data_IF_973372573837
#
_entry.id   IF_973372573837
#
_cell.length_a   1.000
_cell.length_b   1.000
_cell.length_c   1.000
_cell.angle_alpha   90.00
_cell.angle_beta   90.00
_cell.angle_gamma   90.00
#
_symmetry.space_group_name_H-M   'P 1'
#
loop_
_entity.id
_entity.type
_entity.pdbx_description
1 polymer ?
#
# COMPACT_ATOMS: atom_id res chain seq x y z
N UNK A 1 72.62 50.93 -6.37
CA UNK A 1 73.21 50.30 -5.02
C UNK A 1 72.04 49.08 -4.47
N UNK A 2 72.72 47.87 -4.16
CA UNK A 2 71.68 46.41 -3.76
C UNK A 2 71.50 47.00 -2.42
N UNK A 3 70.12 46.10 -1.87
CA UNK A 3 69.83 45.66 -0.79
C UNK A 3 68.74 44.59 -1.16
N UNK A 4 69.20 43.32 -0.79
CA UNK A 4 68.29 42.34 -1.04
C UNK A 4 67.26 41.78 0.89
N UNK A 5 66.01 41.43 0.58
CA UNK A 5 65.40 41.79 1.91
C UNK A 5 64.83 40.11 1.80
N UNK A 6 64.93 39.01 2.12
CA UNK A 6 64.26 37.52 2.08
C UNK A 6 63.45 37.74 3.11
N UNK A 7 61.96 37.17 2.55
CA UNK A 7 61.24 37.31 3.31
C UNK A 7 60.68 35.60 3.30
N UNK A 8 60.50 34.94 4.58
CA UNK A 8 60.44 33.95 4.49
C UNK A 8 58.82 33.30 4.47
N UNK A 9 58.72 32.12 3.73
CA UNK A 9 56.76 32.07 3.59
C UNK A 9 56.90 30.69 4.47
N UNK A 10 56.32 31.01 5.60
CA UNK A 10 55.21 30.29 6.43
C UNK A 10 54.47 28.89 5.47
N UNK A 11 55.10 27.70 5.23
CA UNK A 11 54.41 26.52 4.58
C UNK A 11 53.35 26.06 5.64
N UNK A 12 52.06 26.23 5.71
CA UNK A 12 50.97 26.19 6.41
C UNK A 12 50.48 24.54 6.00
N UNK A 13 50.78 23.42 6.91
CA UNK A 13 50.21 21.98 6.45
C UNK A 13 48.53 22.28 6.98
N UNK A 14 48.17 21.90 5.57
CA UNK A 14 46.87 21.88 6.26
C UNK A 14 46.81 20.53 6.07
N UNK A 15 46.74 19.35 7.60
CA UNK A 15 46.49 17.91 7.29
C UNK A 15 44.97 17.85 7.44
N UNK A 16 44.47 17.44 6.17
CA UNK A 16 43.35 17.04 5.91
C UNK A 16 42.98 15.75 6.59
N UNK A 17 42.56 15.49 7.46
CA UNK A 17 41.73 14.43 7.87
C UNK A 17 40.92 13.58 7.39
N UNK A 18 40.95 12.83 6.74
CA UNK A 18 40.20 12.13 5.82
C UNK A 18 39.38 11.14 7.11
N UNK A 19 38.35 12.10 7.13
CA UNK A 19 36.76 11.03 7.74
C UNK A 19 36.18 10.33 6.93
N UNK A 20 36.81 8.81 7.63
CA UNK A 20 36.02 7.72 6.39
C UNK A 20 34.63 7.68 6.47
N UNK A 21 34.05 8.20 5.55
CA UNK A 21 32.80 8.10 5.31
C UNK A 21 32.17 6.49 5.55
N UNK A 22 31.95 6.27 6.83
CA UNK A 22 31.05 5.22 6.86
C UNK A 22 29.96 4.20 5.95
N UNK A 23 30.35 3.90 4.60
CA UNK A 23 29.72 2.89 4.27
C UNK A 23 29.27 2.19 5.28
N UNK A 24 27.74 2.20 5.28
CA UNK A 24 26.99 1.02 5.65
C UNK A 24 27.53 -0.01 5.06
N UNK A 25 27.48 -0.99 6.16
CA UNK A 25 27.88 -2.60 5.49
C UNK A 25 26.78 -2.93 4.25
N UNK A 26 27.01 -3.29 2.76
CA UNK A 26 25.63 -4.11 2.42
C UNK A 26 24.88 -4.85 3.18
N UNK A 27 23.43 -4.55 2.85
CA UNK A 27 22.85 -5.58 3.74
C UNK A 27 22.70 -6.58 3.29
N UNK A 28 23.20 -8.02 3.90
CA UNK A 28 23.23 -9.22 3.05
C UNK A 28 21.36 -9.18 2.65
N UNK A 29 21.48 -9.43 0.92
CA UNK A 29 20.26 -9.50 0.06
C UNK A 29 19.65 -10.77 1.42
N UNK A 30 18.49 -10.28 1.78
CA UNK A 30 17.64 -11.21 2.28
C UNK A 30 17.33 -12.11 1.23
N UNK A 31 17.58 -13.28 1.58
CA UNK A 31 17.48 -14.86 0.50
C UNK A 31 16.20 -14.52 -0.23
N UNK A 32 15.92 -15.07 -2.02
CA UNK A 32 14.50 -15.32 -2.45
C UNK A 32 14.02 -16.44 -1.84
N UNK A 33 13.77 -17.00 -0.58
CA UNK A 33 13.30 -17.92 0.41
C UNK A 33 12.04 -18.00 0.16
N UNK A 34 11.22 -16.65 -0.30
CA UNK A 34 10.05 -16.91 -0.65
C UNK A 34 9.40 -17.44 -2.16
N UNK A 35 9.88 -17.73 -2.99
CA UNK A 35 9.89 -18.43 -4.11
C UNK A 35 10.21 -19.95 -3.69
N UNK A 36 9.01 -20.30 -4.37
CA UNK A 36 8.45 -21.86 -4.69
C UNK A 36 9.08 -22.01 -6.36
N UNK A 37 8.44 -23.62 -6.17
CA UNK A 37 8.63 -24.09 -7.73
C UNK A 37 7.15 -23.42 -8.41
N UNK A 38 6.30 -23.43 -7.51
CA UNK A 38 4.77 -22.92 -8.84
C UNK A 38 4.19 -22.03 -8.17
N UNK A 39 5.35 -20.78 -7.49
CA UNK A 39 5.15 -19.19 -7.50
C UNK A 39 5.61 -18.51 -5.99
N UNK A 40 4.63 -18.55 -4.99
CA UNK A 40 5.55 -17.48 -3.87
C UNK A 40 4.30 -18.11 -2.49
N UNK A 41 5.42 -18.02 -1.46
CA UNK A 41 5.34 -18.16 0.02
C UNK A 41 5.59 -17.09 1.00
N UNK A 42 4.46 -16.73 2.07
CA UNK A 42 4.93 -15.81 3.17
C UNK A 42 6.57 -15.93 3.76
N UNK A 43 7.19 -15.18 4.57
CA UNK A 43 8.15 -15.43 4.79
C UNK A 43 8.30 -16.15 6.39
N UNK A 44 6.73 -15.70 7.23
CA UNK A 44 6.68 -15.85 8.43
C UNK A 44 5.16 -17.04 8.61
N UNK A 45 4.67 -17.11 7.86
CA UNK A 45 3.50 -17.97 7.41
C UNK A 45 4.00 -19.25 7.66
N UNK A 46 3.37 -20.77 8.14
CA UNK A 46 3.98 -21.84 7.73
C UNK A 46 3.25 -21.93 6.20
N UNK A 47 3.50 -22.85 5.33
CA UNK A 47 2.42 -22.91 4.12
C UNK A 47 1.64 -23.93 4.59
N UNK A 48 1.28 -24.94 5.60
CA UNK A 48 0.14 -25.43 5.87
C UNK A 48 -1.30 -24.45 6.27
N UNK A 49 -0.60 -23.08 6.55
CA UNK A 49 -1.31 -22.39 6.92
C UNK A 49 -1.99 -21.12 5.60
N UNK A 50 -1.30 -21.31 4.39
CA UNK A 50 -1.54 -20.57 3.41
C UNK A 50 -2.44 -20.86 2.71
N UNK A 51 -3.23 -22.53 2.84
CA UNK A 51 -4.17 -22.76 1.70
C UNK A 51 -5.35 -22.75 3.27
N UNK A 52 -6.58 -23.13 2.53
CA UNK A 52 -7.49 -23.01 3.54
C UNK A 52 -8.14 -24.33 2.79
N UNK A 53 -8.55 -25.57 3.59
CA UNK A 53 -9.28 -26.41 2.75
C UNK A 53 -10.62 -26.39 2.11
N UNK A 54 -10.91 -26.76 1.12
CA UNK A 54 -12.67 -26.40 0.80
C UNK A 54 -13.41 -26.72 2.05
N UNK A 55 -13.34 -27.71 2.88
CA UNK A 55 -14.39 -27.76 4.08
C UNK A 55 -14.08 -26.74 4.87
N UNK A 56 -13.28 -25.73 5.12
CA UNK A 56 -12.97 -24.45 6.24
C UNK A 56 -13.60 -23.86 5.03
N UNK A 57 -13.54 -23.37 3.99
CA UNK A 57 -14.22 -22.47 2.94
C UNK A 57 -15.61 -22.38 3.20
N UNK A 58 -16.06 -23.68 2.90
CA UNK A 58 -17.56 -24.07 3.28
C UNK A 58 -18.08 -24.10 4.49
N UNK A 59 -17.44 -24.48 5.35
CA UNK A 59 -17.57 -23.75 6.84
C UNK A 59 -17.72 -22.64 7.31
N UNK A 60 -17.22 -21.76 7.03
CA UNK A 60 -17.31 -20.11 6.50
C UNK A 60 -18.36 -19.56 5.94
N UNK A 61 -18.70 -20.51 4.47
CA UNK A 61 -19.52 -19.97 3.84
C UNK A 61 -20.96 -20.34 4.52
N UNK A 62 -20.95 -20.98 5.21
CA UNK A 62 -22.59 -21.29 5.86
C UNK A 62 -22.93 -20.70 7.29
N UNK A 63 -21.94 -20.44 7.98
CA UNK A 63 -22.22 -19.59 9.30
C UNK A 63 -21.26 -18.13 9.13
N UNK A 64 -21.57 -17.39 8.09
CA UNK A 64 -21.48 -15.89 7.94
C UNK A 64 -22.52 -15.54 8.91
N UNK A 65 -22.49 -14.70 9.06
CA UNK A 65 -23.46 -13.77 9.49
C UNK A 65 -23.85 -12.55 8.73
N UNK A 66 -25.47 -12.62 8.61
CA UNK A 66 -25.30 -11.47 7.68
C UNK A 66 -25.31 -10.08 8.29
N UNK A 67 -24.40 -8.83 7.05
CA UNK A 67 -24.31 -7.53 7.42
C UNK A 67 -25.42 -7.15 7.71
N UNK A 68 -25.71 -5.74 8.19
CA UNK A 68 -25.97 -5.00 8.08
C UNK A 68 -26.02 -4.02 6.88
N UNK A 69 -26.69 -3.37 6.20
CA UNK A 69 -26.81 -2.03 5.30
C UNK A 69 -26.45 -0.52 6.21
N UNK A 70 -25.51 -0.15 5.73
CA UNK A 70 -25.50 1.34 6.75
C UNK A 70 -25.09 2.03 5.55
N UNK A 71 -25.70 3.00 5.75
CA UNK A 71 -25.38 4.55 5.11
C UNK A 71 -24.53 5.20 5.90
N UNK A 72 -23.37 5.41 4.91
CA UNK A 72 -21.97 6.31 5.55
C UNK A 72 -22.26 7.67 5.11
N UNK A 73 -21.49 8.68 6.29
CA UNK A 73 -21.46 9.44 5.69
C UNK A 73 -20.22 9.71 5.14
N UNK A 74 -20.45 10.51 3.90
CA UNK A 74 -19.38 10.85 3.15
C UNK A 74 -18.59 11.69 2.78
N UNK A 75 -17.93 12.80 2.36
CA UNK A 75 -16.99 13.83 2.06
C UNK A 75 -17.15 13.76 0.62
N UNK A 76 -17.14 15.24 0.32
CA UNK A 76 -16.68 15.48 -1.12
C UNK A 76 -15.54 16.49 -1.74
N UNK A 77 -14.78 15.52 -1.71
CA UNK A 77 -13.26 15.67 -2.40
C UNK A 77 -13.73 17.27 -3.04
N UNK A 78 -12.80 18.32 -3.10
CA UNK A 78 -12.78 19.68 -4.18
C UNK A 78 -11.82 19.44 -5.16
N UNK A 79 -12.83 18.66 -6.09
CA UNK A 79 -12.25 17.76 -7.06
C UNK A 79 -11.34 19.03 -8.73
N UNK A 80 -11.90 20.27 -8.40
CA UNK A 80 -11.15 21.35 -8.91
C UNK A 80 -9.97 21.86 -8.49
N UNK A 81 -9.80 21.77 -7.27
CA UNK A 81 -8.43 21.96 -6.11
C UNK A 81 -7.67 20.36 -6.67
N UNK A 82 -8.14 19.15 -6.57
CA UNK A 82 -7.36 17.73 -6.52
C UNK A 82 -6.91 18.04 -7.94
N UNK A 83 -7.88 18.13 -9.10
CA UNK A 83 -7.11 18.13 -10.26
C UNK A 83 -6.07 19.12 -10.91
N UNK A 84 -5.87 20.54 -9.84
CA UNK A 84 -5.14 21.29 -10.47
C UNK A 84 -3.47 20.92 -9.35
N UNK A 85 -4.09 20.75 -8.59
CA UNK A 85 -2.84 20.47 -7.06
C UNK A 85 -1.72 19.89 -7.72
N UNK A 86 -0.29 20.66 -7.79
CA UNK A 86 0.70 19.80 -7.65
C UNK A 86 1.57 20.53 -7.37
N UNK A 87 1.66 21.26 -5.94
CA UNK A 87 2.15 22.05 -5.05
C UNK A 87 2.16 21.29 -3.19
N UNK A 88 0.77 21.28 -3.28
CA UNK A 88 0.52 21.16 -1.61
C UNK A 88 0.01 19.64 -1.60
N UNK A 89 0.61 19.11 -0.50
CA UNK A 89 0.37 17.73 0.14
C UNK A 89 -0.94 17.53 0.38
N UNK A 90 -1.69 16.32 0.06
CA UNK A 90 -2.77 15.71 -0.08
C UNK A 90 -3.15 14.28 0.15
N UNK A 91 -4.00 13.51 0.91
CA UNK A 91 -4.47 12.36 0.99
C UNK A 91 -5.79 12.13 0.80
N UNK A 92 -6.75 11.57 -0.23
CA UNK A 92 -7.86 11.33 -0.59
C UNK A 92 -8.06 10.15 -0.47
N UNK A 93 -8.98 9.70 0.28
CA UNK A 93 -9.36 8.30 0.40
C UNK A 93 -10.60 8.19 -0.31
N UNK A 94 -10.50 7.59 -1.64
CA UNK A 94 -11.61 7.28 -2.62
C UNK A 94 -12.50 6.41 -2.02
N UNK A 95 -11.65 4.88 -1.11
CA UNK A 95 -12.70 3.96 -0.70
C UNK A 95 -11.90 2.81 -1.04
N UNK A 96 -12.28 2.03 -0.12
CA UNK A 96 -11.26 0.37 0.29
C UNK A 96 -9.86 0.53 0.38
N UNK A 97 -8.92 0.49 -0.82
CA UNK A 97 -7.78 0.81 -0.36
C UNK A 97 -7.24 1.68 -1.50
N UNK A 98 -8.00 1.96 -2.11
CA UNK A 98 -7.82 3.27 -3.40
C UNK A 98 -7.67 4.60 -2.59
N UNK A 99 -6.65 5.32 -2.44
CA UNK A 99 -6.18 6.50 -2.35
C UNK A 99 -5.54 7.54 -3.30
N UNK A 100 -5.44 8.55 -3.18
CA UNK A 100 -4.69 9.58 -4.17
C UNK A 100 -3.92 10.29 -3.32
N UNK A 101 -2.78 10.03 -3.57
CA UNK A 101 -1.57 11.00 -2.78
C UNK A 101 -1.13 11.72 -3.28
N UNK A 102 -1.18 13.01 -3.34
CA UNK A 102 -0.53 14.16 -3.77
C UNK A 102 0.82 14.91 -3.14
N UNK A 103 1.15 14.86 -3.80
CA UNK A 103 2.81 15.27 -2.98
C UNK A 103 4.01 15.76 -4.29
N UNK A 104 4.31 16.95 -4.24
CA UNK A 104 5.50 17.78 -4.76
C UNK A 104 5.35 17.47 -6.24
N UNK A 105 4.08 17.50 -6.61
CA UNK A 105 3.82 17.26 -8.12
C UNK A 105 3.65 15.92 -8.92
N UNK A 106 3.90 15.08 -8.05
CA UNK A 106 2.82 13.86 -8.23
C UNK A 106 2.35 12.97 -7.89
N UNK A 107 1.20 12.49 -8.35
CA UNK A 107 0.09 11.93 -7.89
C UNK A 107 0.18 10.19 -8.10
N UNK A 108 0.17 9.98 -6.85
CA UNK A 108 0.41 8.36 -6.40
C UNK A 108 -1.07 7.50 -5.97
N UNK A 109 -1.63 6.60 -7.05
CA UNK A 109 -2.59 6.05 -6.75
C UNK A 109 -2.51 4.53 -5.95
N UNK A 110 -3.47 4.08 -5.61
CA UNK A 110 -2.73 2.70 -4.74
C UNK A 110 -4.20 2.39 -5.09
N UNK A 111 -4.21 0.97 -5.36
CA UNK A 111 -5.10 -0.40 -5.38
C UNK A 111 -6.42 0.15 -6.33
N UNK A 112 -6.42 0.75 -7.45
CA UNK A 112 -7.46 1.48 -7.54
C UNK A 112 -8.67 0.96 -7.95
N UNK A 113 -9.56 1.11 -7.57
CA UNK A 113 -11.22 -0.05 -7.58
C UNK A 113 -12.25 0.91 -7.78
N UNK A 114 -12.89 1.14 -8.92
CA UNK A 114 -14.05 2.07 -8.97
C UNK A 114 -15.40 0.75 -9.42
N UNK A 115 -15.32 0.15 -9.71
CA UNK A 115 -16.27 -0.71 -10.15
C UNK A 115 -17.67 -0.90 -8.96
N UNK A 116 -18.44 -1.32 -9.67
CA UNK A 116 -19.70 -1.90 -8.47
C UNK A 116 -19.71 -2.90 -7.90
N UNK A 117 -18.23 -3.91 -8.07
CA UNK A 117 -18.30 -5.39 -7.46
C UNK A 117 -17.13 -5.37 -7.36
N UNK A 118 -16.00 -6.29 -6.54
CA UNK A 118 -15.10 -6.71 -6.21
C UNK A 118 -15.21 -8.09 -6.66
N UNK A 119 -15.14 -8.69 -7.89
CA UNK A 119 -15.63 -9.87 -8.50
C UNK A 119 -15.44 -9.73 -10.48
N UNK A 120 -15.18 -10.96 -10.47
CA UNK A 120 -15.07 -11.66 -11.88
C UNK A 120 -16.47 -10.65 -12.79
N UNK A 121 -17.58 -11.14 -12.22
CA UNK A 121 -18.63 -10.77 -12.94
C UNK A 121 -19.40 -9.73 -12.27
N UNK A 122 -20.16 -8.73 -12.74
CA UNK A 122 -21.22 -7.87 -12.52
C UNK A 122 -22.21 -8.22 -11.24
N UNK A 123 -23.10 -9.44 -11.49
CA UNK A 123 -23.77 -9.34 -11.38
C UNK A 123 -23.93 -10.79 -9.53
N UNK A 124 -23.12 -10.98 -9.10
CA UNK A 124 -22.28 -12.09 -8.12
C UNK A 124 -21.25 -10.97 -7.85
N UNK A 125 -20.94 -11.57 -6.26
CA UNK A 125 -19.75 -11.28 -5.35
C UNK A 125 -20.10 -9.97 -4.65
N UNK A 126 -19.18 -9.53 -3.81
CA UNK A 126 -19.17 -8.49 -3.22
C UNK A 126 -19.81 -6.77 -3.61
N UNK A 127 -20.37 -6.09 -3.29
CA UNK A 127 -21.58 -5.32 -3.96
C UNK A 127 -20.45 -4.03 -3.36
N UNK A 128 -20.34 -2.67 -3.62
CA UNK A 128 -19.52 -1.80 -3.36
C UNK A 128 -20.87 -1.25 -2.61
N UNK A 129 -21.14 -0.49 -1.37
CA UNK A 129 -22.30 0.10 -1.02
C UNK A 129 -21.90 1.92 -0.90
N UNK A 130 -20.64 2.00 -0.91
CA UNK A 130 -20.57 3.37 -1.35
C UNK A 130 -19.65 4.11 -2.17
N UNK A 131 -20.41 4.57 -2.83
CA UNK A 131 -19.42 5.24 -4.29
C UNK A 131 -18.62 5.77 -4.37
N UNK A 132 -17.36 5.32 -5.07
CA UNK A 132 -16.21 6.09 -5.26
C UNK A 132 -16.26 7.53 -5.67
N UNK A 133 -15.62 8.10 -4.39
CA UNK A 133 -15.53 9.39 -3.84
C UNK A 133 -15.49 10.14 -5.54
N UNK A 134 -14.41 9.86 -6.36
CA UNK A 134 -13.67 10.38 -7.40
C UNK A 134 -14.26 9.71 -8.69
N UNK A 135 -14.90 9.78 -9.75
CA UNK A 135 -15.37 9.47 -10.84
C UNK A 135 -13.60 9.35 -11.69
N UNK A 136 -13.76 8.38 -12.71
CA UNK A 136 -12.62 8.84 -14.27
C UNK A 136 -12.62 10.03 -14.38
N UNK A 137 -13.60 10.46 -14.93
CA UNK A 137 -14.00 11.44 -15.76
C UNK A 137 -13.31 12.84 -14.98
N UNK A 138 -13.22 12.63 -13.70
CA UNK A 138 -12.68 13.69 -12.48
C UNK A 138 -11.08 13.37 -12.10
N UNK A 139 -10.58 12.05 -11.78
CA UNK A 139 -9.05 11.87 -12.00
C UNK A 139 -8.44 13.17 -12.00
N UNK A 140 -7.07 13.30 -11.52
CA UNK A 140 -6.25 14.15 -11.77
C UNK A 140 -5.18 13.32 -12.46
N UNK A 141 -4.76 14.27 -13.26
CA UNK A 141 -3.22 13.64 -13.94
C UNK A 141 -2.89 12.55 -13.10
N UNK A 142 -2.63 11.21 -13.73
CA UNK A 142 -2.21 10.26 -12.60
C UNK A 142 -0.48 9.76 -12.47
N UNK A 143 -0.05 9.84 -11.90
CA UNK A 143 1.29 9.98 -13.04
C UNK A 143 2.17 8.60 -12.44
N UNK A 144 1.90 7.20 -11.11
CA UNK A 144 2.26 6.68 -10.78
C UNK A 144 0.81 5.50 -10.50
N UNK A 145 0.63 4.39 -10.22
CA UNK A 145 -0.02 3.51 -9.79
C UNK A 145 0.75 2.14 -9.45
N UNK A 146 0.40 2.09 -7.73
CA UNK A 146 1.09 1.12 -7.30
C UNK A 146 -0.21 -0.14 -7.29
N UNK A 147 0.22 -1.25 -7.35
CA UNK A 147 -0.77 -2.35 -6.86
C UNK A 147 -0.45 -3.60 -6.12
N UNK A 148 -1.23 -3.79 -5.10
CA UNK A 148 -0.55 -4.48 -3.55
C UNK A 148 -0.50 -5.80 -4.00
N UNK A 149 -1.62 -6.54 -4.92
CA UNK A 149 -1.93 -8.06 -5.23
C UNK A 149 -3.08 -7.74 -6.23
N UNK A 150 -3.14 -9.38 -6.59
CA UNK A 150 -4.14 -9.46 -8.01
C UNK A 150 -5.70 -9.50 -7.25
N UNK A 151 -6.19 -9.47 -6.02
CA UNK A 151 -7.59 -9.85 -5.67
C UNK A 151 -8.26 -9.08 -6.65
N UNK A 152 -9.42 -9.15 -7.02
CA UNK A 152 -10.70 -8.52 -7.40
C UNK A 152 -10.97 -7.06 -6.77
N UNK A 153 -10.80 -6.86 -5.64
CA UNK A 153 -11.09 -5.59 -4.93
C UNK A 153 -9.86 -4.80 -4.62
N UNK A 154 -8.22 -4.99 -5.34
CA UNK A 154 -7.53 -4.39 -5.34
C UNK A 154 -6.99 -4.21 -6.79
N UNK A 155 -6.84 -5.09 -8.04
CA UNK A 155 -6.66 -4.76 -9.02
C UNK A 155 -8.10 -5.07 -10.05
N UNK A 156 -8.73 -3.92 -9.98
CA UNK A 156 -9.98 -3.95 -10.96
C UNK A 156 -9.84 -3.67 -12.34
N UNK A 157 -10.17 -4.35 -13.75
CA UNK A 157 -9.94 -4.28 -14.75
C UNK A 157 -10.26 -3.30 -15.88
N UNK A 158 -11.87 -2.78 -14.81
CA UNK A 158 -12.74 -1.90 -15.73
C UNK A 158 -11.69 -0.05 -15.05
N UNK A 159 -11.32 -0.19 -13.94
CA UNK A 159 -10.79 1.06 -13.46
C UNK A 159 -9.23 1.14 -14.27
N UNK A 160 -8.61 -0.15 -14.65
CA UNK A 160 -7.04 0.29 -15.25
C UNK A 160 -7.39 0.59 -16.27
N UNK A 161 -7.94 -0.02 -17.33
CA UNK A 161 -9.05 0.37 -18.67
C UNK A 161 -9.14 1.61 -18.83
N UNK A 162 -10.06 2.40 -17.67
CA UNK A 162 -10.68 3.42 -17.71
C UNK A 162 -9.66 4.51 -17.52
N UNK A 163 -8.60 4.54 -16.61
CA UNK A 163 -7.14 5.13 -16.58
C UNK A 163 -6.39 5.71 -17.61
N UNK A 164 -6.38 4.55 -18.27
CA UNK A 164 -5.67 4.26 -19.70
C UNK A 164 -6.66 4.85 -20.82
N UNK A 165 -7.67 4.80 -20.78
CA UNK A 165 -8.44 5.35 -21.43
C UNK A 165 -8.39 7.60 -21.48
N UNK A 166 -8.74 7.81 -20.20
CA UNK A 166 -8.53 9.42 -20.16
C UNK A 166 -7.14 9.63 -20.50
N UNK A 167 -6.18 9.18 -20.39
CA UNK A 167 -4.47 9.30 -20.16
C UNK A 167 -4.11 8.52 -21.32
N UNK A 168 -4.66 8.49 -21.97
CA UNK A 168 -4.12 7.94 -23.56
C UNK A 168 -2.56 8.70 -23.66
N UNK A 169 -2.82 10.07 -23.75
CA UNK A 169 -1.35 10.55 -24.28
C UNK A 169 -0.56 10.31 -23.43
N UNK A 170 -0.58 10.26 -21.68
CA UNK A 170 0.72 9.95 -21.18
C UNK A 170 0.00 9.02 -19.98
N UNK A 171 -0.31 7.81 -20.30
CA UNK A 171 -0.42 6.79 -19.00
C UNK A 171 0.25 6.21 -18.15
N UNK A 172 0.04 6.60 -16.78
CA UNK A 172 0.45 6.44 -15.65
C UNK A 172 1.51 4.97 -15.71
N UNK A 173 2.54 4.74 -14.86
CA UNK A 173 3.69 3.89 -14.06
C UNK A 173 2.45 3.03 -13.57
N UNK A 174 2.55 1.48 -14.02
CA UNK A 174 1.99 0.73 -12.62
C UNK A 174 2.96 0.22 -12.37
N UNK A 175 3.57 -0.24 -11.28
CA UNK A 175 4.29 -0.70 -9.84
C UNK A 175 3.33 -1.84 -9.48
N UNK A 176 3.82 -3.33 -9.69
CA UNK A 176 3.31 -4.36 -9.70
C UNK A 176 4.28 -5.29 -8.93
N UNK A 177 3.75 -6.46 -8.14
CA UNK A 177 4.54 -7.24 -7.77
C UNK A 177 4.32 -8.62 -9.07
N UNK A 178 5.68 -9.26 -8.67
CA UNK A 178 6.36 -10.47 -9.84
C UNK A 178 4.87 -11.19 -10.26
N UNK A 179 4.65 -11.82 -11.24
CA UNK A 179 3.51 -12.19 -12.36
C UNK A 179 2.85 -11.57 -12.30
N UNK A 180 2.63 -10.36 -12.36
CA UNK A 180 1.39 -9.61 -12.44
C UNK A 180 1.51 -8.86 -13.68
N UNK A 181 2.41 -8.51 -14.38
CA UNK A 181 2.63 -8.43 -15.76
C UNK A 181 2.07 -8.50 -16.71
N UNK A 182 2.05 -10.34 -16.22
CA UNK A 182 1.17 -11.20 -17.69
C UNK A 182 -0.28 -10.57 -18.12
N UNK A 183 -0.49 -10.74 -16.52
CA UNK A 183 -2.01 -9.89 -17.02
C UNK A 183 -2.49 -8.40 -17.80
N UNK A 184 -1.31 -7.83 -17.11
CA UNK A 184 -1.23 -6.08 -18.12
C UNK A 184 -1.09 -6.65 -19.42
N UNK A 185 -0.23 -7.24 -19.47
CA UNK A 185 -0.38 -7.81 -21.30
C UNK A 185 -1.21 -8.61 -21.78
N UNK A 186 -2.24 -9.41 -20.87
CA UNK A 186 -3.54 -9.85 -21.69
C UNK A 186 -4.18 -8.49 -22.05
N UNK A 187 -4.13 -7.81 -21.57
CA UNK A 187 -5.13 -6.20 -21.42
C UNK A 187 -4.46 -5.21 -22.62
N UNK A 188 -3.13 -5.73 -23.25
CA UNK A 188 -2.59 -4.74 -24.03
C UNK A 188 -1.71 -3.45 -23.43
N UNK A 189 -1.43 -4.08 -22.04
CA UNK A 189 -0.59 -2.86 -21.55
C UNK A 189 0.97 -3.48 -20.84
N UNK A 190 1.91 -3.74 -21.71
CA UNK A 190 2.88 -4.06 -21.37
C UNK A 190 4.36 -2.88 -20.76
N UNK A 191 4.54 -1.55 -21.84
CA UNK A 191 5.29 -0.89 -21.60
C UNK A 191 5.26 0.22 -20.73
N UNK A 192 4.49 0.39 -20.05
CA UNK A 192 4.27 1.03 -18.48
C UNK A 192 4.04 0.29 -16.94
N UNK A 193 4.23 -1.31 -17.46
CA UNK A 193 4.23 -1.51 -16.47
C UNK A 193 5.85 -2.20 -15.87
N UNK A 194 5.97 -2.04 -14.35
CA UNK A 194 7.22 -2.62 -13.72
C UNK A 194 7.13 -3.50 -13.02
N UNK A 195 7.45 -4.91 -12.67
CA UNK A 195 7.35 -5.81 -11.69
C UNK A 195 8.59 -5.68 -11.01
N UNK A 196 8.50 -5.80 -9.60
CA UNK A 196 9.14 -5.75 -8.39
C UNK A 196 9.08 -6.87 -7.59
N UNK A 197 9.88 -7.79 -7.49
CA UNK A 197 10.30 -9.02 -6.02
C UNK A 197 10.27 -7.77 -4.79
N UNK A 198 10.60 -8.55 -3.51
CA UNK A 198 10.28 -7.91 -2.69
C UNK A 198 11.85 -7.74 -2.03
N UNK A 199 11.68 -6.83 -2.20
CA UNK A 199 12.69 -5.73 -1.49
C UNK A 199 13.75 -4.80 -2.20
N UNK A 200 13.13 -5.20 -3.72
CA UNK A 200 13.18 -4.46 -4.73
C UNK A 200 12.90 -3.16 -5.08
N UNK A 201 13.63 -2.02 -6.20
CA UNK A 201 12.68 -0.88 -6.02
C UNK A 201 13.24 -0.34 -7.68
N UNK A 202 12.01 0.94 -7.89
CA UNK A 202 12.02 1.36 -8.93
C UNK A 202 11.70 3.06 -8.73
N UNK A 203 12.73 3.84 -9.41
CA UNK A 203 13.45 5.06 -8.84
C UNK A 203 12.53 5.95 -10.38
N UNK A 204 12.09 7.01 -9.65
CA UNK A 204 11.69 8.37 -10.77
C UNK A 204 11.62 9.09 -10.23
N UNK A 205 12.78 9.89 -11.25
CA UNK A 205 13.54 11.28 -10.26
C UNK A 205 14.28 11.23 -9.02
N UNK A 206 13.74 11.77 -7.96
CA UNK A 206 13.81 11.85 -6.62
C UNK A 206 12.98 10.83 -5.88
N UNK A 207 12.14 10.18 -6.49
CA UNK A 207 11.36 8.98 -5.96
C UNK A 207 11.63 7.71 -6.16
N UNK A 208 11.52 7.11 -4.56
CA UNK A 208 11.86 5.39 -4.89
C UNK A 208 10.63 4.56 -4.52
N UNK A 209 10.47 3.68 -4.97
CA UNK A 209 8.80 2.60 -4.54
C UNK A 209 9.43 1.22 -5.14
N UNK A 210 9.56 0.98 -3.26
CA UNK A 210 10.22 -0.18 -2.91
C UNK A 210 8.74 -1.57 -2.62
N UNK A 211 8.73 -2.34 -3.46
CA UNK A 211 8.22 -3.75 -3.31
C UNK A 211 8.44 -4.25 -1.86
N UNK A 212 7.62 -4.39 -0.67
CA UNK A 212 8.33 -4.87 0.47
C UNK A 212 6.90 -6.06 0.79
N UNK A 213 7.72 -7.02 1.94
CA UNK A 213 6.96 -8.14 2.24
C UNK A 213 5.86 -7.83 2.82
N UNK A 214 4.59 -8.30 2.65
CA UNK A 214 3.43 -8.83 3.79
C UNK A 214 2.98 -9.90 3.95
N UNK A 215 1.98 -10.66 4.77
CA UNK A 215 1.76 -11.74 5.21
C UNK A 215 0.06 -11.79 4.06
N UNK A 216 0.18 -12.26 2.92
CA UNK A 216 -1.10 -12.25 2.29
C UNK A 216 -1.15 -13.20 1.46
N UNK A 217 -1.88 -13.61 0.32
CA UNK A 217 -1.96 -14.71 -1.04
C UNK A 217 -2.23 -13.73 -2.32
N UNK A 218 -2.05 -14.61 -2.96
CA UNK A 218 -2.84 -14.14 -4.37
C UNK A 218 -3.82 -15.09 -5.21
N UNK A 219 -4.50 -14.73 -5.45
CA UNK A 219 -5.54 -16.03 -6.63
C UNK A 219 -6.78 -14.61 -7.87
N UNK A 220 -6.80 -15.40 -8.82
CA UNK A 220 -7.92 -14.76 -9.78
C UNK A 220 -8.51 -15.56 -10.15
N UNK A 221 -8.28 -16.62 -10.41
CA UNK A 221 -8.35 -17.76 -11.31
C UNK A 221 -8.85 -19.32 -10.44
N UNK A 222 -8.82 -20.27 -10.99
CA UNK A 222 -9.48 -21.31 -10.11
C UNK A 222 -8.03 -22.32 -9.95
N UNK A 223 -6.97 -22.13 -10.24
CA UNK A 223 -5.94 -22.69 -10.41
C UNK A 223 -4.30 -21.62 -10.00
N UNK A 224 -4.31 -20.73 -9.81
CA UNK A 224 -3.22 -19.82 -9.66
C UNK A 224 -2.91 -19.01 -8.29
N UNK A 225 -3.40 -19.93 -7.62
CA UNK A 225 -3.15 -19.29 -6.06
C UNK A 225 -1.56 -19.88 -6.08
N UNK A 226 -1.43 -18.01 -5.68
CA UNK A 226 0.41 -17.81 -5.63
C UNK A 226 0.63 -17.69 -6.31
N UNK A 227 0.87 -18.08 -7.58
CA UNK A 227 1.26 -17.95 -9.18
C UNK A 227 1.97 -16.26 -8.99
N UNK A 228 1.07 -15.21 -8.72
CA UNK A 228 1.88 -14.01 -8.63
C UNK A 228 2.04 -13.74 -7.04
N UNK A 229 2.79 -12.63 -7.11
CA UNK A 229 3.57 -12.06 -5.56
C UNK A 229 2.44 -11.34 -5.06
N UNK A 230 2.40 -10.86 -3.97
CA UNK A 230 1.89 -9.71 -3.17
C UNK A 230 3.07 -8.68 -2.82
N UNK A 231 2.28 -7.80 -2.26
CA UNK A 231 3.59 -6.69 -1.47
C UNK A 231 2.99 -5.49 -1.13
N UNK A 232 3.33 -5.16 -0.15
CA UNK A 232 3.19 -3.67 0.37
C UNK A 232 3.96 -2.55 -0.19
N UNK A 233 4.27 -1.27 0.02
CA UNK A 233 5.01 -0.63 -0.83
C UNK A 233 5.37 0.35 0.25
N UNK A 234 6.54 0.45 0.21
CA UNK A 234 7.29 1.79 0.73
C UNK A 234 7.72 3.05 -0.47
N UNK A 235 7.28 4.47 -0.18
CA UNK A 235 7.67 4.88 -1.02
C UNK A 235 8.16 6.12 -0.41
N UNK A 236 9.29 6.02 -1.08
CA UNK A 236 10.51 7.34 -0.76
C UNK A 236 10.53 8.44 -1.29
N UNK A 237 9.99 9.56 -1.14
CA UNK A 237 9.81 11.56 -1.88
C UNK A 237 10.02 12.05 -1.10
N UNK A 238 11.13 13.18 -1.83
CA UNK A 238 11.88 13.83 -1.52
C UNK A 238 11.36 14.75 0.61
N UNK A 239 12.26 14.19 1.37
CA UNK A 239 11.67 14.58 2.34
C UNK A 239 10.75 14.08 3.19
N UNK A 240 9.82 12.74 2.76
CA UNK A 240 8.72 12.19 3.10
C UNK A 240 8.73 10.77 2.98
N UNK A 241 8.43 9.81 3.77
CA UNK A 241 8.27 8.40 3.18
C UNK A 241 6.73 8.16 3.91
N UNK A 242 6.18 7.42 3.01
CA UNK A 242 4.52 6.54 2.91
C UNK A 242 5.25 5.24 2.59
N UNK A 243 4.36 4.49 3.81
CA UNK A 243 3.96 3.05 3.28
C UNK A 243 2.59 2.93 3.48
N UNK A 244 2.43 1.96 1.94
CA UNK A 244 0.98 1.22 2.05
C UNK A 244 1.04 -0.13 2.13
N UNK A 245 0.53 -0.71 3.40
CA UNK A 245 0.75 -2.00 3.93
C UNK A 245 -0.08 -2.89 2.60
N UNK A 246 -1.16 -2.88 1.86
CA UNK A 246 -1.86 -3.78 1.10
C UNK A 246 -2.77 -4.27 1.89
N UNK A 247 -3.43 -5.17 1.71
CA UNK A 247 -3.69 -6.43 2.27
C UNK A 247 -2.84 -7.92 3.33
N UNK A 248 -3.14 -7.62 4.48
CA UNK A 248 -2.13 -8.53 5.50
C UNK A 248 -2.67 -8.75 6.88
N UNK A 249 -2.22 -9.93 7.26
CA UNK A 249 -2.15 -10.49 8.09
C UNK A 249 -0.85 -9.75 8.78
N UNK A 250 -0.66 -9.69 10.70
CA UNK A 250 0.28 -9.77 11.62
C UNK A 250 1.24 -10.13 11.28
N UNK A 251 2.33 -10.20 10.72
CA UNK A 251 3.56 -10.81 10.51
C UNK A 251 4.71 -9.90 11.06
N UNK A 252 6.05 -10.83 11.26
CA UNK A 252 7.29 -10.05 11.55
C UNK A 252 7.73 -9.33 10.47
N UNK A 253 7.45 -9.54 9.41
CA UNK A 253 7.76 -8.34 7.95
C UNK A 253 8.31 -7.18 8.40
N UNK A 254 6.79 -6.44 9.56
CA UNK A 254 6.67 -5.36 9.84
C UNK A 254 7.74 -4.41 11.08
N UNK A 255 8.34 -6.06 11.29
CA UNK A 255 9.63 -4.84 12.09
C UNK A 255 10.75 -5.24 10.93
N UNK A 256 10.73 -5.96 10.23
CA UNK A 256 12.20 -5.81 9.16
C UNK A 256 12.19 -4.74 8.52
N UNK A 257 10.76 -4.37 8.01
CA UNK A 257 10.22 -2.85 7.24
C UNK A 257 11.18 -1.62 7.95
N UNK A 258 10.27 -1.87 9.20
CA UNK A 258 10.64 -0.78 10.26
C UNK A 258 12.33 -0.94 10.44
N UNK A 259 13.38 -1.57 10.48
CA UNK A 259 14.49 -1.70 10.61
C UNK A 259 15.32 -1.31 9.47
N UNK A 260 14.83 -1.86 7.82
CA UNK A 260 15.35 -1.42 7.24
C UNK A 260 15.05 -0.04 6.58
N UNK A 261 13.70 0.45 6.89
CA UNK A 261 13.78 2.02 6.38
C UNK A 261 13.64 3.01 7.40
N UNK A 262 13.94 2.78 8.68
CA UNK A 262 13.15 3.81 9.35
C UNK A 262 12.24 4.19 9.59
N UNK A 263 11.72 5.13 10.28
CA UNK A 263 9.88 5.79 10.07
C UNK A 263 9.78 5.85 9.16
N UNK A 264 8.50 5.74 9.29
CA UNK A 264 7.49 6.23 7.94
C UNK A 264 6.61 7.88 8.50
N UNK A 265 6.61 8.36 7.62
CA UNK A 265 5.72 9.52 8.22
C UNK A 265 4.26 9.37 8.02
N UNK A 266 3.88 8.82 6.83
CA UNK A 266 2.78 8.50 6.49
C UNK A 266 2.15 7.05 6.44
N UNK A 267 1.55 6.10 7.09
CA UNK A 267 0.80 4.58 6.57
C UNK A 267 -0.58 4.57 6.42
N UNK A 268 -0.88 3.67 5.26
CA UNK A 268 -1.75 3.01 5.26
C UNK A 268 -1.97 1.78 5.08
N UNK A 269 -2.83 1.50 6.09
CA UNK A 269 -2.61 0.18 6.83
C UNK A 269 -4.41 -0.04 7.17
N UNK A 270 -4.40 -1.40 6.58
CA UNK A 270 -6.22 -2.16 6.36
C UNK A 270 -6.47 -2.31 7.97
N UNK A 271 -7.51 -2.23 8.09
CA UNK A 271 -7.95 -2.21 9.67
C UNK A 271 -9.84 -3.18 9.24
N UNK A 272 -10.40 -3.57 8.07
CA UNK A 272 -10.91 -4.06 7.99
C UNK A 272 -11.13 -5.88 7.19
N UNK A 273 -11.68 -6.24 7.16
CA UNK A 273 -11.80 -8.04 6.68
C UNK A 273 -11.26 -8.90 7.72
N UNK A 274 -11.35 -8.89 8.83
CA UNK A 274 -10.60 -9.48 9.78
C UNK A 274 -11.28 -10.70 10.39
N UNK A 275 -13.01 -10.91 9.99
CA UNK A 275 -14.05 -11.56 11.08
C UNK A 275 -14.03 -12.48 9.49
N UNK A 276 -14.52 -14.00 10.27
CA UNK A 276 -14.35 -14.45 11.47
C UNK A 276 -12.41 -15.02 11.88
N UNK A 277 -12.45 -14.29 13.39
CA UNK A 277 -10.72 -14.28 12.98
C UNK A 277 -10.04 -15.91 12.63
N UNK A 278 -11.29 -17.03 13.37
CA UNK A 278 -10.68 -18.47 12.71
C UNK A 278 -10.61 -18.77 11.55
N UNK A 279 -10.70 -18.06 10.50
CA UNK A 279 -10.49 -18.04 9.15
C UNK A 279 -9.55 -16.69 8.56
N UNK A 280 -9.98 -15.70 9.02
CA UNK A 280 -9.02 -14.17 8.29
C UNK A 280 -7.59 -14.31 9.13
N UNK A 281 -7.60 -14.15 10.28
CA UNK A 281 -6.39 -13.87 10.80
C UNK A 281 -5.16 -14.28 10.44
N UNK A 282 -4.83 -14.90 9.54
CA UNK A 282 -3.23 -15.21 8.69
C UNK A 282 -3.53 -14.46 7.81
N UNK A 283 -4.05 -14.11 7.12
CA UNK A 283 -4.58 -12.61 6.07
C UNK A 283 -4.95 -11.75 5.76
N UNK A 284 -5.51 -10.91 7.17
CA UNK A 284 -6.17 -10.09 7.29
C UNK A 284 -6.23 -9.37 9.27
N UNK A 285 -5.25 -8.21 9.05
CA UNK A 285 -4.81 -7.86 10.65
C UNK A 285 -6.78 -7.31 11.45
N UNK A 286 -6.71 -7.87 12.57
CA UNK A 286 -7.46 -6.37 13.09
C UNK A 286 -6.75 -4.90 13.21
N UNK A 287 -8.09 -3.91 14.15
CA UNK A 287 -7.27 -2.86 14.61
C UNK A 287 -6.64 -2.90 15.44
N UNK A 288 -6.55 -4.14 15.86
CA UNK A 288 -5.06 -4.25 17.06
C UNK A 288 -4.03 -4.71 16.80
N UNK A 289 -4.00 -5.22 15.87
CA UNK A 289 -2.58 -5.84 14.87
C UNK A 289 -2.28 -4.68 14.06
N UNK A 290 -3.17 -3.90 13.44
CA UNK A 290 -2.72 -2.92 12.99
C UNK A 290 -2.47 -1.56 13.48
N UNK A 291 -2.69 -1.48 14.53
CA UNK A 291 -1.49 -0.42 15.57
C UNK A 291 -0.49 -1.33 16.11
N UNK A 292 0.10 -2.55 15.77
CA UNK A 292 1.25 -3.11 16.15
C UNK A 292 1.86 -2.65 14.73
N UNK A 293 1.28 -2.88 13.41
CA UNK A 293 2.01 -2.95 12.47
C UNK A 293 2.53 -1.11 12.17
N UNK A 294 1.44 -0.28 12.79
CA UNK A 294 1.83 1.25 13.20
C UNK A 294 3.11 1.77 13.69
N UNK A 295 3.43 0.82 14.81
CA UNK A 295 4.27 1.12 15.74
C UNK A 295 5.58 0.20 15.46
N UNK A 296 5.24 -0.91 14.73
CA UNK A 296 6.90 -1.75 13.98
C UNK A 296 7.23 -1.21 12.55
N UNK A 297 6.57 -0.67 12.41
CA UNK A 297 7.35 0.65 10.82
C UNK A 297 7.50 1.70 11.46
N UNK A 298 7.38 1.86 12.69
CA UNK A 298 7.66 3.35 12.87
C UNK A 298 6.64 4.42 12.46
N UNK A 299 5.81 3.91 12.61
CA UNK A 299 4.62 5.41 11.50
C UNK A 299 4.81 6.43 12.60
N UNK A 300 4.86 7.63 12.15
CA UNK A 300 4.16 9.54 12.84
C UNK A 300 2.88 9.02 12.67
N UNK A 301 2.11 8.86 11.40
CA UNK A 301 1.10 8.96 11.47
C UNK A 301 -0.11 8.10 10.13
N UNK A 302 -1.29 7.45 10.79
CA UNK A 302 -1.73 6.46 9.89
C UNK A 302 -3.06 6.76 9.51
N UNK A 303 -3.69 6.31 8.09
CA UNK A 303 -5.06 5.83 8.05
C UNK A 303 -5.44 4.65 7.73
N UNK A 304 -6.38 4.22 8.68
CA UNK A 304 -7.35 3.03 8.73
C UNK A 304 -7.89 2.92 7.40
N UNK A 305 -7.68 2.08 6.12
CA UNK A 305 -8.29 1.26 5.03
C UNK A 305 -9.17 -0.03 5.36
N UNK A 306 -9.88 -0.04 4.03
CA UNK A 306 -9.94 -1.58 3.54
C UNK A 306 -11.15 -1.87 4.51
N UNK A 307 -12.39 -0.93 4.78
CA UNK A 307 -13.51 -1.08 5.26
C UNK A 307 -14.90 -0.14 5.40
N UNK A 308 -15.50 -0.31 5.04
CA UNK A 308 -17.10 0.20 5.07
C UNK A 308 -17.32 0.70 3.50
N UNK A 309 -16.55 -0.17 2.29
CA UNK A 309 -17.00 0.14 1.24
C UNK A 309 -17.84 -1.47 0.19
N UNK A 310 -17.42 -2.20 0.66
CA UNK A 310 -18.09 -3.32 0.05
C UNK A 310 -19.22 -4.11 1.10
N UNK A 311 -20.40 -4.97 0.94
CA UNK A 311 -21.06 -5.30 1.72
C UNK A 311 -20.33 -6.76 1.06
N UNK A 312 -20.67 -7.61 2.17
CA UNK A 312 -20.23 -8.85 2.23
C UNK A 312 -19.06 -9.45 1.40
N UNK A 313 -18.30 -8.38 2.15
CA UNK A 313 -16.37 -8.99 1.96
C UNK A 313 -16.31 -9.95 2.86
N UNK A 314 -16.73 -9.81 4.40
CA UNK A 314 -16.21 -10.50 5.59
C UNK A 314 -17.53 -10.41 6.13
N UNK A 315 -17.29 -10.43 7.58
CA UNK A 315 -18.65 -10.91 8.33
C UNK A 315 -18.58 -10.12 9.71
N UNK A 316 -17.48 -8.85 9.80
CA UNK A 316 -17.29 -7.90 11.03
C UNK A 316 -18.91 -6.75 10.35
N UNK A 317 -19.78 -5.99 11.44
CA UNK A 317 -20.15 -4.98 10.99
C UNK A 317 -19.76 -4.18 10.63
N UNK A 318 -20.29 -3.49 9.40
CA UNK A 318 -19.48 -2.46 8.45
C UNK A 318 -18.90 -1.21 9.72
N UNK A 319 -19.93 -1.03 10.60
CA UNK A 319 -18.92 0.36 11.82
C UNK A 319 -18.34 -0.17 12.42
N UNK A 320 -17.84 -1.35 12.20
CA UNK A 320 -17.07 -1.58 13.73
C UNK A 320 -15.62 -1.65 13.85
N UNK A 321 -15.24 -1.72 12.31
CA UNK A 321 -13.03 -0.96 12.18
C UNK A 321 -12.89 0.15 12.72
N UNK A 322 -13.76 1.55 12.11
CA UNK A 322 -13.25 3.11 13.16
C UNK A 322 -13.49 2.47 14.48
N UNK A 323 -14.59 1.89 14.91
CA UNK A 323 -15.08 2.20 16.63
C UNK A 323 -13.73 1.13 16.89
N UNK A 324 -13.33 -0.17 16.43
CA UNK A 324 -12.24 -0.94 17.26
C UNK A 324 -10.80 -0.44 16.86
N UNK A 325 -10.51 0.48 15.86
CA UNK A 325 -9.24 1.50 15.90
C UNK A 325 -9.13 2.32 17.04
N UNK A 326 -10.01 2.75 17.53
CA UNK A 326 -10.05 4.13 18.77
C UNK A 326 -9.86 3.17 19.75
N UNK A 327 -10.44 1.96 19.99
CA UNK A 327 -10.57 1.65 21.24
C UNK A 327 -8.74 0.54 21.81
N UNK A 328 -8.09 0.17 20.23
CA UNK A 328 -6.61 -0.20 19.88
C UNK A 328 -5.84 1.18 20.02
N UNK A 329 -6.19 1.82 19.29
CA UNK A 329 -5.04 3.31 19.89
C UNK A 329 -5.06 3.46 21.27
N UNK A 330 -6.10 3.57 21.89
CA UNK A 330 -6.33 3.76 23.11
C UNK A 330 -5.52 3.05 24.21
N UNK A 331 -5.99 1.60 23.91
CA UNK A 331 -5.50 0.84 24.80
C UNK A 331 -4.18 0.73 24.72
N UNK A 332 -3.10 0.64 23.43
CA UNK A 332 -2.16 1.02 23.16
C UNK A 332 -1.40 2.24 23.75
N UNK A 333 -2.03 3.40 23.71
CA UNK A 333 -1.54 4.28 24.70
C UNK A 333 -0.84 4.94 23.25
N UNK A 334 -1.19 4.99 22.43
CA UNK A 334 -0.35 5.86 21.14
C UNK A 334 -1.05 7.07 21.30
N UNK A 335 -0.42 8.44 20.84
CA UNK A 335 -0.59 9.39 20.82
C UNK A 335 -2.13 9.74 19.68
N UNK A 336 -3.20 10.66 20.86
CA UNK A 336 -4.37 10.77 19.99
C UNK A 336 -3.95 11.30 18.28
N UNK A 337 -4.87 11.05 17.79
CA UNK A 337 -5.20 11.27 16.46
C UNK A 337 -3.77 10.71 15.16
N UNK A 338 -2.85 10.46 16.22
CA UNK A 338 -1.46 9.56 14.97
C UNK A 338 -1.80 8.67 14.51
N UNK A 339 -2.98 7.68 14.67
CA UNK A 339 -3.79 6.45 13.55
C UNK A 339 -5.38 6.94 13.85
N UNK A 340 -5.74 7.41 12.51
CA UNK A 340 -7.14 7.95 12.40
C UNK A 340 -7.65 6.80 11.11
N UNK A 341 -9.05 7.13 10.61
CA UNK A 341 -9.85 6.86 10.26
C UNK A 341 -9.98 7.98 9.47
N UNK A 342 -10.62 8.47 7.72
CA UNK A 342 -11.52 9.15 7.14
C UNK A 342 -12.73 8.73 6.91
N UNK A 343 -13.64 9.45 6.42
CA UNK A 343 -14.59 9.39 5.88
C UNK A 343 -14.43 9.42 3.84
N UNK A 344 -15.09 8.25 3.37
CA UNK A 344 -14.94 8.17 2.33
C UNK A 344 -14.97 9.69 1.53
N UNK A 345 -14.60 9.80 0.47
CA UNK A 345 -14.07 11.15 -0.11
C UNK A 345 -13.28 12.14 0.93
N UNK A 346 -13.37 12.00 2.27
CA UNK A 346 -12.04 12.99 2.67
C UNK A 346 -10.81 13.32 2.30
N UNK A 347 -10.52 14.25 2.19
CA UNK A 347 -8.88 14.93 1.38
C UNK A 347 -8.37 15.13 2.84
N UNK A 348 -7.13 14.91 3.40
CA UNK A 348 -6.74 15.01 4.49
C UNK A 348 -5.43 16.09 3.85
N UNK A 349 -4.84 17.29 4.79
CA UNK A 349 -3.85 17.70 3.98
C UNK A 349 -2.67 17.03 5.25
N UNK A 350 -2.15 16.67 5.27
CA UNK A 350 -0.77 16.29 6.30
C UNK A 350 0.40 17.27 7.15
#
# INVERSE_FOLDING_TARGET
MKHWILGIGTIGLFTFMNIPLMYGSPMKESPTDHHTKDGFKNNYLPEERMSKSLGTVFKWRFTRNSQELVDFETAEPDLSFLQQNRSEETLTWIGHSTFLWQYKGMNVVTDPHLSNRASPVSFAGPKRIVQPAISLDNFPAIDVVVISHNHYDHLDKKTVLGILDIQKSNPPLFLVPLGMKAWFSDIGIEEKVVELDWWQSHSIGEWTFHAVPVQHWSRRGLTDTNEDLWAGWVVEAPGKRLFFAGDTGYSKDFQDIGQRFGSMDLSLIPIGAYAPRWFMKDMHCNPEEAVQIHRDVGSKFSVGMHWGTFFNLTDEPLVEPPKKLREAVKNAKLEEGSFITLKHGETLKP
#
